data_IF_684396894137
#
_entry.id   IF_684396894137
#
_cell.length_a   1.000
_cell.length_b   1.000
_cell.length_c   1.000
_cell.angle_alpha   90.00
_cell.angle_beta   90.00
_cell.angle_gamma   90.00
#
_symmetry.space_group_name_H-M   'P 1'
#
loop_
_entity.id
_entity.type
_entity.pdbx_description
1 polymer ?
#
# COMPACT_ATOMS: atom_id res chain seq x y z
N UNK A 1 32.46 -44.61 5.14
CA UNK A 1 31.87 -44.14 4.60
C UNK A 1 30.40 -44.18 4.55
N UNK A 2 29.63 -43.35 5.21
CA UNK A 2 28.13 -42.86 5.27
C UNK A 2 28.33 -41.46 5.60
N UNK A 3 27.77 -40.62 4.49
CA UNK A 3 28.00 -39.04 4.49
C UNK A 3 26.55 -38.56 5.64
N UNK A 4 27.26 -37.39 6.50
CA UNK A 4 25.69 -36.70 7.05
C UNK A 4 25.38 -35.67 6.62
N UNK A 5 24.28 -34.94 7.11
CA UNK A 5 23.26 -34.02 6.45
C UNK A 5 22.02 -34.03 5.87
N UNK A 6 21.09 -34.86 6.64
CA UNK A 6 19.79 -34.54 6.09
C UNK A 6 19.75 -32.80 6.05
N UNK A 7 19.76 -32.33 4.70
CA UNK A 7 18.99 -30.79 4.83
C UNK A 7 17.70 -30.87 4.58
N UNK A 8 17.07 -31.37 5.48
CA UNK A 8 15.27 -30.36 5.87
C UNK A 8 15.29 -29.13 5.10
N UNK A 9 15.17 -28.63 4.24
CA UNK A 9 14.45 -27.51 3.56
C UNK A 9 13.09 -27.27 3.63
N UNK A 10 12.74 -26.34 4.86
CA UNK A 10 11.69 -26.07 5.40
C UNK A 10 10.77 -25.63 4.43
N UNK A 11 9.40 -26.16 3.63
CA UNK A 11 9.36 -25.69 2.44
C UNK A 11 8.12 -24.30 2.42
N UNK A 12 8.35 -23.64 3.55
CA UNK A 12 7.86 -22.56 3.70
C UNK A 12 8.11 -21.09 3.34
N UNK A 13 9.64 -21.11 3.43
CA UNK A 13 10.25 -19.91 3.09
C UNK A 13 10.14 -19.55 1.81
N UNK A 14 10.18 -20.52 0.55
CA UNK A 14 9.80 -19.93 -0.91
C UNK A 14 8.63 -19.88 -1.03
N UNK A 15 7.39 -20.28 -0.13
CA UNK A 15 6.04 -19.61 -0.01
C UNK A 15 5.61 -18.59 -0.19
N UNK A 16 6.42 -18.39 0.66
CA UNK A 16 6.29 -16.41 1.11
C UNK A 16 6.64 -15.37 0.28
N UNK A 17 8.07 -15.50 -0.38
CA UNK A 17 8.70 -14.88 -1.34
C UNK A 17 7.46 -14.84 -2.34
N UNK A 18 7.14 -15.43 -2.69
CA UNK A 18 5.90 -15.00 -4.23
C UNK A 18 4.68 -14.80 -4.10
N UNK A 19 4.76 -14.33 -2.32
CA UNK A 19 3.09 -14.25 -1.94
C UNK A 19 3.24 -12.05 -2.31
N UNK A 20 3.83 -11.92 -2.52
CA UNK A 20 4.06 -10.56 -2.82
C UNK A 20 4.66 -9.83 -4.01
N UNK A 21 5.03 -10.81 -5.00
CA UNK A 21 6.14 -9.78 -6.32
C UNK A 21 5.29 -8.58 -6.84
N UNK A 22 4.01 -8.52 -6.85
CA UNK A 22 2.68 -7.37 -6.98
C UNK A 22 3.16 -5.75 -6.52
N UNK A 23 3.80 -6.41 -5.27
CA UNK A 23 4.71 -5.04 -4.22
C UNK A 23 5.42 -4.63 -4.65
N UNK A 24 6.99 -5.71 -5.62
CA UNK A 24 8.23 -4.96 -6.09
C UNK A 24 7.77 -4.35 -7.18
N UNK A 25 6.62 -4.71 -7.69
CA UNK A 25 6.45 -3.79 -9.10
C UNK A 25 6.58 -2.05 -8.70
N UNK A 26 5.38 -1.90 -7.15
CA UNK A 26 4.72 -0.57 -7.46
C UNK A 26 6.07 -0.11 -5.97
N UNK A 27 7.11 -0.99 -5.94
CA UNK A 27 7.64 -0.45 -4.97
C UNK A 27 8.37 1.17 -5.09
N UNK A 28 8.87 0.80 -6.31
CA UNK A 28 9.69 1.92 -7.01
C UNK A 28 9.00 3.20 -7.08
N UNK A 29 7.49 2.86 -7.15
CA UNK A 29 6.74 4.47 -7.11
C UNK A 29 6.31 4.72 -5.61
N UNK A 30 5.53 3.82 -4.74
CA UNK A 30 5.36 3.96 -3.77
C UNK A 30 6.89 5.08 -2.85
N UNK A 31 7.72 4.23 -3.36
CA UNK A 31 9.04 4.95 -2.55
C UNK A 31 9.31 6.80 -2.86
N UNK A 32 8.81 6.44 -4.12
CA UNK A 32 8.92 8.16 -4.44
C UNK A 32 8.07 9.20 -3.82
N UNK A 33 6.87 8.59 -3.75
CA UNK A 33 5.35 9.25 -3.03
C UNK A 33 5.64 9.37 -1.97
N UNK A 34 6.68 8.54 -0.72
CA UNK A 34 7.15 8.48 0.40
C UNK A 34 7.85 9.69 0.44
N UNK A 35 8.95 9.78 -0.40
CA UNK A 35 10.00 10.66 -0.50
C UNK A 35 9.39 11.91 -0.84
N UNK A 36 8.69 12.36 -1.50
CA UNK A 36 7.22 13.23 -1.68
C UNK A 36 6.73 14.21 -0.59
N UNK A 37 6.30 13.24 0.03
CA UNK A 37 5.30 13.31 1.38
C UNK A 37 6.22 13.69 2.69
N UNK A 38 7.24 12.70 2.94
CA UNK A 38 7.95 12.75 4.03
C UNK A 38 8.44 13.96 4.39
N UNK A 39 9.18 14.77 3.59
CA UNK A 39 9.90 15.89 3.67
C UNK A 39 9.43 17.20 3.76
N UNK A 40 7.73 16.75 3.22
CA UNK A 40 6.39 18.04 3.12
C UNK A 40 5.66 18.00 4.16
N UNK A 41 6.01 17.66 5.92
CA UNK A 41 4.70 17.29 6.43
C UNK A 41 4.10 18.93 6.72
N UNK A 42 2.64 19.10 6.42
CA UNK A 42 1.72 19.73 6.58
C UNK A 42 1.12 19.63 8.26
N UNK A 43 0.83 20.73 8.92
CA UNK A 43 0.03 20.67 10.00
C UNK A 43 -1.48 20.36 10.60
N UNK A 44 -1.55 19.61 11.54
CA UNK A 44 -2.94 19.36 12.07
C UNK A 44 -4.11 20.38 11.56
N UNK A 45 -4.74 19.91 10.89
CA UNK A 45 -6.17 20.71 10.32
C UNK A 45 -5.78 21.49 8.97
N UNK A 46 -4.53 21.26 8.42
CA UNK A 46 -4.19 22.27 7.09
C UNK A 46 -3.14 21.36 6.39
N UNK A 47 -3.73 20.10 6.19
CA UNK A 47 -3.12 19.01 5.27
C UNK A 47 -3.40 19.14 3.93
N UNK A 48 -3.68 20.04 2.76
CA UNK A 48 -3.88 20.22 2.42
C UNK A 48 -3.54 20.23 0.34
N UNK A 49 -2.37 19.89 0.70
CA UNK A 49 -1.27 19.48 -0.41
C UNK A 49 -1.14 17.17 -0.35
N UNK A 50 -1.39 16.86 1.15
CA UNK A 50 -1.25 15.88 1.44
C UNK A 50 -2.41 15.07 1.28
N UNK A 51 -3.53 15.96 1.53
CA UNK A 51 -5.30 15.36 1.11
C UNK A 51 -5.64 14.98 -0.69
N UNK A 52 -4.76 15.98 -1.26
CA UNK A 52 -5.06 16.37 -2.70
C UNK A 52 -4.16 15.23 -3.59
N UNK A 53 -2.99 14.64 -2.97
CA UNK A 53 -2.29 13.70 -3.48
C UNK A 53 -2.56 12.57 -3.37
N UNK A 54 -3.08 12.01 -2.06
CA UNK A 54 -3.92 10.81 -1.50
C UNK A 54 -4.93 10.86 -2.17
N UNK A 55 -6.06 11.77 -2.43
CA UNK A 55 -6.94 11.52 -3.00
C UNK A 55 -6.74 11.19 -4.61
N UNK A 56 -5.91 11.85 -5.20
CA UNK A 56 -5.42 11.45 -6.60
C UNK A 56 -4.98 10.29 -6.75
N UNK A 57 -3.89 9.43 -5.38
CA UNK A 57 -3.31 8.24 -6.18
C UNK A 57 -4.70 6.82 -5.26
N UNK A 58 -5.57 7.54 -4.89
CA UNK A 58 -6.90 6.45 -4.62
C UNK A 58 -7.68 6.46 -6.12
N UNK A 59 -7.98 7.71 -6.42
CA UNK A 59 -8.52 7.55 -7.69
C UNK A 59 -8.03 7.12 -9.24
N UNK A 60 -6.25 7.04 -9.13
CA UNK A 60 -5.77 6.00 -10.12
C UNK A 60 -5.91 4.48 -9.76
N UNK A 61 -5.94 4.20 -8.39
CA UNK A 61 -5.89 3.18 -7.96
C UNK A 61 -7.14 2.49 -8.23
N UNK A 62 -8.44 3.16 -8.80
CA UNK A 62 -9.83 2.73 -9.47
C UNK A 62 -10.22 2.95 -7.84
N UNK A 63 -10.26 3.74 -7.02
CA UNK A 63 -11.45 3.85 -5.93
C UNK A 63 -12.34 4.92 -6.69
N UNK A 64 -13.54 4.87 -5.78
CA UNK A 64 -14.78 6.17 -5.76
C UNK A 64 -13.74 6.57 -4.43
N UNK A 65 -13.64 8.27 -5.00
CA UNK A 65 -13.22 9.03 -4.16
C UNK A 65 -14.00 10.15 -2.99
N UNK A 66 -14.24 9.64 -2.41
CA UNK A 66 -14.77 11.39 -1.57
C UNK A 66 -14.06 11.81 -0.82
N UNK A 67 -14.01 13.80 -1.66
CA UNK A 67 -12.82 13.96 -0.63
C UNK A 67 -13.09 15.39 0.48
N UNK A 68 -12.86 15.97 1.32
CA UNK A 68 -12.84 17.21 2.23
C UNK A 68 -13.82 16.51 3.21
N UNK A 69 -13.81 14.91 3.09
CA UNK A 69 -14.51 14.25 4.86
C UNK A 69 -14.08 15.33 5.72
N UNK A 70 -15.02 16.46 6.73
CA UNK A 70 -14.26 16.60 7.57
C UNK A 70 -13.34 17.48 8.24
N UNK A 71 -12.52 18.20 6.36
CA UNK A 71 -11.77 18.70 6.45
C UNK A 71 -10.79 18.19 5.52
N UNK A 72 -9.66 18.30 5.55
CA UNK A 72 -8.94 17.63 4.47
C UNK A 72 -8.92 15.97 4.27
N UNK A 73 -9.78 15.22 5.20
CA UNK A 73 -9.60 13.89 5.01
C UNK A 73 -10.42 13.84 3.61
N UNK A 74 -9.86 12.27 3.14
CA UNK A 74 -10.22 11.39 1.82
C UNK A 74 -10.80 9.80 2.40
N UNK A 75 -11.62 9.64 2.04
CA UNK A 75 -12.66 8.34 1.76
C UNK A 75 -12.85 8.08 0.29
N UNK A 76 -11.64 6.66 0.38
CA UNK A 76 -11.77 5.81 -0.82
C UNK A 76 -12.79 4.73 -1.06
N UNK A 77 -13.37 4.12 -1.66
CA UNK A 77 -14.30 2.68 -1.43
C UNK A 77 -13.85 2.21 -2.69
N UNK A 78 -13.18 1.33 -2.54
CA UNK A 78 -12.74 0.06 -3.61
C UNK A 78 -14.30 -1.05 -3.09
N UNK A 79 -15.45 -0.57 -4.75
CA UNK A 79 -16.27 -1.74 -4.64
C UNK A 79 -15.92 -3.50 -4.93
N UNK A 80 -16.17 -4.23 -3.86
CA UNK A 80 -15.71 -5.37 -4.78
C UNK A 80 -17.56 -6.22 -4.27
N UNK A 81 -17.79 -7.31 -5.35
CA UNK A 81 -18.72 -7.92 -5.49
C UNK A 81 -19.24 -7.97 -4.00
N UNK A 82 -21.38 -8.10 -4.09
CA UNK A 82 -21.78 -8.49 -2.41
C UNK A 82 -20.89 -9.32 -1.39
N UNK A 83 -21.23 -8.56 -0.14
CA UNK A 83 -20.19 -9.26 0.71
C UNK A 83 -19.69 -8.37 2.29
N UNK A 84 -19.39 -8.25 3.56
CA UNK A 84 -18.98 -7.76 4.77
C UNK A 84 -18.16 -6.50 3.82
N UNK A 85 -18.28 -5.52 4.64
CA UNK A 85 -17.20 -4.30 4.23
C UNK A 85 -16.10 -4.34 5.34
N UNK A 86 -14.94 -4.22 5.13
CA UNK A 86 -13.64 -3.87 5.89
C UNK A 86 -13.55 -2.33 6.08
#
# INVERSE_FOLDING_TARGET
MVTGLILTVVPGLALVRGQFDYLDQDCAYLEKFYQDLHPNPELSGQEKETSRKVAQELTKAGFEVTENVGGYGVVGVFGNADGPIL
#
